data_IF_212178481795
#
_entry.id   IF_212178481795
#
_cell.length_a   1.000
_cell.length_b   1.000
_cell.length_c   1.000
_cell.angle_alpha   90.00
_cell.angle_beta   90.00
_cell.angle_gamma   90.00
#
_symmetry.space_group_name_H-M   'P 1'
#
loop_
_entity.id
_entity.type
_entity.pdbx_description
1 polymer ?
#
# COMPACT_ATOMS: atom_id res chain seq x y z
N UNK A 1 -12.53 26.66 0.12
CA UNK A 1 -11.72 27.90 0.10
C UNK A 1 -10.13 27.42 0.22
N UNK A 2 -10.50 26.55 1.55
CA UNK A 2 -8.68 26.42 1.88
C UNK A 2 -7.87 25.21 1.55
N UNK A 3 -8.58 24.40 0.74
CA UNK A 3 -7.94 23.11 -0.39
C UNK A 3 -6.91 23.95 -1.32
N UNK A 4 -7.70 25.00 -2.02
CA UNK A 4 -6.48 25.45 -2.99
C UNK A 4 -5.15 26.56 -2.24
N UNK A 5 -5.25 26.63 -0.73
CA UNK A 5 -3.98 27.42 -0.73
C UNK A 5 -3.14 26.22 0.39
N UNK A 6 -3.84 25.00 0.63
CA UNK A 6 -2.90 24.26 1.02
C UNK A 6 -2.14 23.09 -0.21
N UNK A 7 -2.83 23.05 -1.42
CA UNK A 7 -2.27 22.38 -2.54
C UNK A 7 -0.66 22.78 -2.80
N UNK A 8 0.15 22.03 -2.34
CA UNK A 8 1.62 22.54 -2.93
C UNK A 8 2.56 20.68 -3.45
N UNK A 9 2.99 20.93 -4.79
CA UNK A 9 3.67 20.02 -5.47
C UNK A 9 5.27 20.83 -5.52
N UNK A 10 6.33 20.23 -5.05
CA UNK A 10 7.54 20.30 -5.13
C UNK A 10 8.20 21.15 -4.31
N UNK A 11 7.38 21.62 -3.16
CA UNK A 11 7.76 22.70 -2.03
C UNK A 11 9.22 22.89 -1.60
N UNK A 12 9.85 23.67 -1.83
CA UNK A 12 11.23 23.24 -0.71
C UNK A 12 12.42 22.43 -1.58
N UNK A 13 12.34 22.95 -3.03
CA UNK A 13 13.19 21.91 -3.77
C UNK A 13 12.67 20.22 -3.79
N UNK A 14 11.69 19.98 -4.01
CA UNK A 14 11.01 18.74 -4.33
C UNK A 14 11.21 17.75 -2.51
N UNK A 15 10.78 18.86 -1.34
CA UNK A 15 10.79 18.31 0.11
C UNK A 15 9.68 18.44 0.60
N UNK A 16 8.51 18.74 -0.31
CA UNK A 16 7.36 18.64 0.23
C UNK A 16 6.13 18.57 -0.78
N UNK A 17 5.11 17.78 -1.26
CA UNK A 17 4.56 17.14 -1.63
C UNK A 17 2.87 17.65 -1.25
N UNK A 18 2.31 17.97 -1.00
CA UNK A 18 0.67 17.85 -0.78
C UNK A 18 -0.26 17.91 -1.80
N UNK A 19 -0.77 16.86 -2.57
CA UNK A 19 -1.81 16.53 -3.17
C UNK A 19 -2.68 15.55 -3.12
N UNK A 20 -2.90 14.95 -1.81
CA UNK A 20 -3.78 14.16 -1.53
C UNK A 20 -4.49 14.37 -0.42
N UNK A 21 -5.91 14.54 -0.38
CA UNK A 21 -7.05 14.16 0.86
C UNK A 21 -6.55 12.74 1.93
N UNK A 22 -6.34 12.86 3.11
CA UNK A 22 -6.64 11.49 3.16
C UNK A 22 -5.14 11.42 4.42
N UNK A 23 -4.91 10.13 5.53
CA UNK A 23 -5.95 9.53 4.79
C UNK A 23 -7.30 9.62 5.70
N UNK A 24 -8.59 9.23 4.94
CA UNK A 24 -9.52 9.22 5.44
C UNK A 24 -10.14 7.94 5.75
N UNK A 25 -10.76 7.39 6.94
CA UNK A 25 -11.57 5.98 7.04
C UNK A 25 -12.74 5.66 6.92
N UNK A 26 -12.65 5.19 5.46
CA UNK A 26 -14.27 4.64 4.80
C UNK A 26 -14.56 3.83 6.19
N UNK A 27 -14.13 2.62 6.87
CA UNK A 27 -14.25 1.90 7.57
C UNK A 27 -13.24 1.18 8.60
N UNK A 28 -13.69 -0.23 9.13
CA UNK A 28 -13.08 -0.36 10.47
C UNK A 28 -11.16 -1.34 10.27
N UNK A 29 -10.84 -1.89 11.43
CA UNK A 29 -10.00 -2.64 11.36
C UNK A 29 -10.02 -3.94 10.82
N UNK A 30 -10.01 -5.19 10.13
CA UNK A 30 -10.48 -6.27 9.99
C UNK A 30 -10.55 -7.18 11.40
N UNK A 31 -9.60 -6.94 11.86
CA UNK A 31 -8.82 -7.51 13.28
C UNK A 31 -10.36 -8.09 14.48
N UNK A 32 -10.56 -6.49 14.26
CA UNK A 32 -11.57 -6.39 15.07
C UNK A 32 -13.27 -6.06 15.12
N UNK A 33 -13.24 -6.51 13.95
CA UNK A 33 -14.57 -6.90 12.93
C UNK A 33 -15.28 -5.74 12.37
N UNK A 34 -14.18 -4.52 12.60
CA UNK A 34 -14.74 -3.22 11.50
C UNK A 34 -14.48 -2.85 10.36
N UNK A 35 -14.00 -4.03 9.03
CA UNK A 35 -14.01 -4.16 8.48
C UNK A 35 -15.26 -4.23 7.46
N UNK A 36 -15.87 -3.28 6.64
CA UNK A 36 -17.26 -3.44 6.09
C UNK A 36 -17.26 -4.22 5.33
N UNK A 37 -17.64 -5.83 5.32
CA UNK A 37 -17.71 -6.70 4.33
C UNK A 37 -18.96 -6.97 3.69
N UNK A 38 -19.00 -7.71 2.39
CA UNK A 38 -20.37 -7.72 1.25
C UNK A 38 -21.18 -9.20 2.54
N UNK A 39 -20.32 -9.99 2.91
CA UNK A 39 -21.07 -11.22 3.76
C UNK A 39 -20.63 -11.25 5.29
N UNK A 40 -21.08 -11.81 6.28
CA UNK A 40 -21.30 -11.39 7.98
C UNK A 40 -19.52 -12.09 7.74
N UNK A 41 -19.01 -11.91 8.88
CA UNK A 41 -17.56 -13.00 9.28
C UNK A 41 -18.26 -14.04 10.04
N UNK A 42 -17.38 -14.84 9.74
CA UNK A 42 -17.61 -16.19 10.31
C UNK A 42 -17.61 -16.50 11.66
N UNK A 43 -16.60 -15.65 12.53
CA UNK A 43 -16.46 -15.94 13.80
C UNK A 43 -17.54 -15.45 14.54
N UNK A 44 -18.40 -14.16 13.56
CA UNK A 44 -19.37 -13.53 14.35
C UNK A 44 -20.51 -13.24 13.23
N UNK A 45 -21.45 -14.03 12.90
CA UNK A 45 -21.94 -13.77 11.68
C UNK A 45 -23.62 -13.05 11.91
N UNK A 46 -23.41 -12.27 13.03
CA UNK A 46 -24.08 -11.19 13.32
C UNK A 46 -23.85 -9.84 12.50
N UNK A 47 -22.37 -9.56 12.26
CA UNK A 47 -21.88 -8.39 12.16
C UNK A 47 -21.31 -8.87 10.25
N UNK A 48 -21.37 -7.41 9.74
CA UNK A 48 -20.36 -7.55 8.17
C UNK A 48 -19.96 -6.46 8.59
N UNK A 49 -19.39 -5.89 10.01
CA UNK A 49 -18.67 -4.52 9.76
C UNK A 49 -19.52 -3.32 10.31
N UNK A 50 -19.13 -2.49 9.81
CA UNK A 50 -19.72 -0.80 9.85
C UNK A 50 -18.59 -0.25 8.61
N UNK A 51 -19.54 1.19 8.59
CA UNK A 51 -18.48 2.18 8.02
C UNK A 51 -18.56 2.92 8.99
N UNK A 52 -16.74 3.41 9.36
CA UNK A 52 -16.62 4.32 10.41
C UNK A 52 -17.16 6.26 9.77
N UNK A 53 -17.07 6.43 8.76
CA UNK A 53 -17.29 7.85 8.05
C UNK A 53 -18.20 7.52 7.02
N UNK A 54 -19.70 8.79 7.29
CA UNK A 54 -20.84 8.38 5.98
C UNK A 54 -20.27 8.30 4.58
N UNK A 55 -21.16 7.58 3.97
CA UNK A 55 -20.72 7.66 2.71
C UNK A 55 -20.70 8.46 2.22
N UNK A 56 -21.89 9.76 2.58
CA UNK A 56 -21.57 10.91 1.69
C UNK A 56 -20.86 11.77 2.04
N UNK A 57 -20.19 11.71 3.00
CA UNK A 57 -19.34 12.60 3.32
C UNK A 57 -17.75 12.14 2.66
N UNK A 58 -17.53 10.85 2.43
CA UNK A 58 -16.45 10.28 1.40
C UNK A 58 -16.94 10.84 -0.13
N UNK A 59 -18.74 10.74 -0.58
CA UNK A 59 -18.60 11.36 -1.95
C UNK A 59 -18.73 12.79 -1.74
N UNK A 60 -18.70 14.00 -0.82
CA UNK A 60 -18.27 14.88 -0.97
C UNK A 60 -16.94 14.91 -0.96
N UNK A 61 -16.17 14.41 -0.16
CA UNK A 61 -14.47 14.34 -0.17
C UNK A 61 -13.99 14.58 -1.91
N UNK A 62 -14.65 13.39 -2.62
CA UNK A 62 -14.21 13.08 -3.53
C UNK A 62 -15.27 14.16 -4.85
N UNK A 63 -15.74 14.96 -4.71
CA UNK A 63 -16.57 16.41 -5.59
C UNK A 63 -15.86 17.08 -5.30
N UNK A 64 -15.22 17.42 -4.03
CA UNK A 64 -13.77 18.70 -3.10
C UNK A 64 -12.56 18.29 -4.46
N UNK A 65 -12.22 16.99 -4.13
CA UNK A 65 -10.77 16.49 -4.87
C UNK A 65 -11.07 16.77 -6.11
N UNK A 66 -11.99 16.13 -6.80
CA UNK A 66 -12.05 16.57 -8.03
C UNK A 66 -12.01 17.93 -8.77
N UNK A 67 -12.70 18.98 -7.99
CA UNK A 67 -12.68 20.02 -8.25
C UNK A 67 -11.64 20.99 -8.03
N UNK A 68 -10.79 21.08 -7.13
CA UNK A 68 -9.22 21.31 -6.62
C UNK A 68 -8.21 20.52 -7.09
N UNK A 69 -8.29 19.76 -7.92
CA UNK A 69 -7.28 18.73 -8.49
C UNK A 69 -6.40 17.63 -7.09
N UNK A 70 -6.99 17.52 -6.28
CA UNK A 70 -6.29 16.66 -5.20
C UNK A 70 -6.76 15.16 -5.38
N UNK A 71 -5.65 13.83 -5.07
CA UNK A 71 -6.10 12.63 -5.10
C UNK A 71 -6.35 12.50 -3.53
N UNK A 72 -7.26 11.27 -3.92
CA UNK A 72 -8.06 10.84 -2.53
C UNK A 72 -7.40 9.26 -2.16
N UNK A 73 -7.35 9.76 -0.87
CA UNK A 73 -6.32 7.96 -0.24
C UNK A 73 -7.38 7.99 0.67
N UNK A 74 -8.41 6.72 0.73
CA UNK A 74 -9.18 6.42 1.51
C UNK A 74 -8.78 4.95 2.18
N UNK A 75 -9.16 4.91 3.56
CA UNK A 75 -8.67 3.28 4.05
C UNK A 75 -10.17 2.41 3.50
N UNK A 76 -9.86 1.20 3.12
CA UNK A 76 -10.83 0.57 2.58
C UNK A 76 -10.45 -1.16 2.70
N UNK A 77 -10.95 -1.51 3.91
CA UNK A 77 -9.85 -2.92 4.37
C UNK A 77 -11.03 -3.80 3.77
N UNK A 78 -12.52 -3.63 3.99
CA UNK A 78 -13.60 -4.73 3.74
C UNK A 78 -14.00 -5.06 2.45
N UNK A 79 -14.40 -5.58 1.50
CA UNK A 79 -14.94 -5.74 0.20
C UNK A 79 -15.60 -5.24 0.17
N UNK A 80 -17.16 -4.37 1.18
CA UNK A 80 -18.11 -4.06 0.72
C UNK A 80 -17.63 -2.17 0.66
N UNK A 81 -16.74 -1.96 1.37
CA UNK A 81 -16.09 -0.57 1.82
C UNK A 81 -15.10 -0.76 0.22
N UNK A 82 -14.39 -1.18 -0.22
CA UNK A 82 -14.05 -1.60 -1.29
C UNK A 82 -14.62 -1.08 -2.31
N UNK A 83 -15.46 -1.64 -2.43
CA UNK A 83 -16.64 -1.52 -3.82
C UNK A 83 -17.38 -0.43 -3.70
N UNK A 84 -17.75 -0.01 -2.69
CA UNK A 84 -18.28 1.71 -2.20
C UNK A 84 -17.59 2.46 -3.09
N UNK A 85 -16.21 2.46 -2.46
CA UNK A 85 -14.66 3.43 -2.69
C UNK A 85 -14.85 3.48 -4.61
N UNK A 86 -15.20 2.57 -5.11
CA UNK A 86 -15.05 2.30 -6.48
C UNK A 86 -15.89 2.59 -6.83
N UNK A 87 -17.09 2.66 -6.79
CA UNK A 87 -18.27 3.43 -6.70
C UNK A 87 -18.47 4.87 -7.38
N UNK A 88 -17.99 5.20 -5.95
CA UNK A 88 -17.90 6.90 -5.78
C UNK A 88 -17.03 7.43 -6.74
N UNK A 89 -15.53 6.62 -6.78
CA UNK A 89 -14.56 6.92 -7.78
C UNK A 89 -15.08 7.04 -9.35
N UNK A 90 -15.80 5.90 -9.87
CA UNK A 90 -15.98 5.43 -10.86
C UNK A 90 -17.24 6.74 -11.39
N UNK A 91 -17.88 6.48 -10.50
CA UNK A 91 -19.16 8.15 -10.81
C UNK A 91 -18.56 9.58 -10.67
N UNK A 92 -17.26 9.67 -9.70
CA UNK A 92 -16.54 11.06 -10.23
C UNK A 92 -16.07 11.09 -11.02
N UNK A 93 -15.14 10.09 -11.48
CA UNK A 93 -14.31 10.60 -13.18
C UNK A 93 -15.71 10.55 -14.04
N UNK A 94 -16.29 9.67 -13.81
CA UNK A 94 -17.31 9.51 -15.06
C UNK A 94 -17.63 11.14 -15.13
N UNK A 95 -18.42 12.34 -14.19
CA UNK A 95 -18.63 13.28 -14.14
C UNK A 95 -17.37 14.52 -14.73
N UNK A 96 -16.17 13.98 -14.48
CA UNK A 96 -14.78 14.83 -14.77
C UNK A 96 -14.30 13.98 -16.23
N UNK A 97 -14.55 14.26 -17.09
CA UNK A 97 -14.10 13.37 -18.44
C UNK A 97 -12.93 13.96 -19.05
N UNK A 98 -12.67 15.42 -18.56
CA UNK A 98 -11.51 15.78 -19.04
C UNK A 98 -10.28 15.29 -18.40
N UNK A 99 -10.14 14.99 -17.21
CA UNK A 99 -9.25 14.42 -16.31
C UNK A 99 -9.16 13.01 -16.88
N UNK A 100 -7.90 12.66 -17.01
CA UNK A 100 -7.38 11.29 -17.45
C UNK A 100 -6.80 10.46 -16.34
N UNK A 101 -5.74 11.23 -15.62
CA UNK A 101 -4.79 10.53 -14.61
C UNK A 101 -5.00 11.35 -12.79
N UNK A 102 -6.15 10.36 -12.78
CA UNK A 102 -6.48 9.87 -11.29
C UNK A 102 -5.81 10.18 -10.39
N UNK A 103 -5.37 8.56 -10.66
CA UNK A 103 -4.27 8.02 -9.46
C UNK A 103 -4.60 8.19 -7.79
N UNK A 104 -6.36 7.91 -7.85
CA UNK A 104 -6.87 7.75 -6.28
C UNK A 104 -6.31 6.42 -6.00
N UNK A 105 -6.17 6.40 -4.27
CA UNK A 105 -5.55 5.50 -3.46
C UNK A 105 -7.19 4.59 -2.78
N UNK A 106 -6.96 3.27 -2.88
CA UNK A 106 -7.73 2.73 -1.87
C UNK A 106 -6.18 2.39 -0.88
N UNK A 107 -6.36 2.50 0.49
CA UNK A 107 -5.50 2.44 1.42
C UNK A 107 -5.97 0.66 2.08
N UNK A 108 -4.84 -0.11 2.09
CA UNK A 108 -4.78 -1.32 3.16
C UNK A 108 -5.59 -2.20 1.75
N UNK A 109 -6.67 -1.80 1.19
CA UNK A 109 -7.13 -2.82 -0.10
C UNK A 109 -7.07 -4.89 0.82
N UNK A 110 -6.93 -4.87 2.12
CA UNK A 110 -7.04 -6.15 2.14
C UNK A 110 -7.82 -6.91 2.18
N UNK A 111 -9.38 -7.00 1.78
CA UNK A 111 -10.43 -7.85 1.56
C UNK A 111 -11.29 -7.27 -0.16
N UNK A 112 -10.95 -7.71 -1.05
CA UNK A 112 -10.75 -7.27 -2.46
C UNK A 112 -12.02 -8.40 -2.98
N UNK A 113 -13.12 -8.15 -3.60
CA UNK A 113 -14.15 -9.04 -4.27
C UNK A 113 -13.75 -9.47 -5.86
N UNK A 114 -13.39 -10.65 -5.86
CA UNK A 114 -13.07 -11.26 -7.35
C UNK A 114 -13.39 -10.21 -8.61
N UNK A 115 -15.15 -9.50 -8.58
CA UNK A 115 -15.31 -9.06 -9.64
C UNK A 115 -15.00 -7.44 -9.10
N UNK A 116 -14.49 -7.36 -8.05
CA UNK A 116 -14.02 -5.59 -8.34
C UNK A 116 -12.39 -5.26 -8.55
N UNK A 117 -12.00 -6.89 -8.50
CA UNK A 117 -10.40 -6.45 -8.81
C UNK A 117 -9.65 -5.57 -10.16
N UNK A 118 -10.70 -6.80 -11.29
CA UNK A 118 -10.59 -5.59 -12.37
C UNK A 118 -10.64 -4.20 -12.54
N UNK A 119 -11.42 -3.57 -11.55
CA UNK A 119 -11.80 -1.80 -11.21
C UNK A 119 -10.24 -1.38 -10.96
N UNK A 120 -9.50 -1.65 -10.27
CA UNK A 120 -8.37 -1.24 -10.02
C UNK A 120 -7.41 -0.32 -11.23
N UNK A 121 -7.22 -1.63 -12.16
CA UNK A 121 -6.43 -1.48 -13.44
C UNK A 121 -7.48 -0.30 -14.72
N UNK A 122 -8.57 -1.07 -14.48
CA UNK A 122 -10.04 -0.46 -15.57
C UNK A 122 -9.62 1.29 -14.97
N UNK A 123 -9.94 1.73 -14.07
CA UNK A 123 -9.90 2.78 -13.06
C UNK A 123 -8.80 3.52 -13.18
N UNK A 124 -8.17 3.14 -13.53
CA UNK A 124 -6.30 3.81 -12.49
C UNK A 124 -5.97 4.19 -11.23
N UNK A 125 -6.78 3.63 -10.34
CA UNK A 125 -6.81 3.26 -9.09
C UNK A 125 -5.94 2.57 -8.33
N UNK A 126 -5.23 2.63 -7.02
CA UNK A 126 -4.42 2.10 -6.98
C UNK A 126 -4.21 1.87 -5.74
N UNK A 127 -4.27 0.13 -5.55
CA UNK A 127 -3.81 -0.24 -3.78
C UNK A 127 -2.91 -0.02 -3.37
N UNK A 128 -3.04 0.73 -1.63
CA UNK A 128 -2.10 1.21 -1.16
C UNK A 128 -1.98 -0.06 -0.10
N UNK A 129 -1.09 -1.09 -0.20
CA UNK A 129 -1.00 -2.72 0.46
C UNK A 129 -0.08 -1.98 1.84
N UNK A 130 0.14 -2.97 2.74
CA UNK A 130 1.11 -3.15 3.43
C UNK A 130 0.96 -4.55 3.45
N UNK A 131 2.69 -4.73 3.32
CA UNK A 131 3.07 -6.40 2.57
C UNK A 131 3.54 -6.86 3.96
N UNK A 132 3.61 -6.72 4.97
CA UNK A 132 3.66 -7.22 6.20
C UNK A 132 2.39 -7.70 6.48
N UNK A 133 1.08 -6.92 6.59
CA UNK A 133 -0.25 -7.40 7.28
C UNK A 133 -0.65 -8.85 6.81
N UNK A 134 0.04 -9.33 5.66
CA UNK A 134 -0.50 -10.71 4.89
C UNK A 134 0.36 -11.72 6.14
N UNK A 135 1.61 -11.54 6.87
CA UNK A 135 2.00 -12.72 7.69
C UNK A 135 1.69 -12.23 9.45
N UNK A 136 0.83 -10.89 9.76
CA UNK A 136 0.88 -10.42 10.76
C UNK A 136 -0.35 -10.78 10.73
N UNK A 137 -1.68 -10.80 10.16
CA UNK A 137 -2.93 -10.94 10.05
C UNK A 137 -3.44 -12.63 10.03
N UNK A 138 -1.84 -13.30 8.87
CA UNK A 138 -2.28 -14.15 8.40
C UNK A 138 -3.06 -15.71 9.62
N UNK A 139 -2.13 -15.20 10.46
CA UNK A 139 -2.81 -16.42 11.95
C UNK A 139 -4.17 -16.35 12.11
N UNK A 140 -5.36 -15.23 11.88
CA UNK A 140 -6.15 -15.08 12.37
C UNK A 140 -7.25 -14.85 11.57
N UNK A 141 -6.83 -14.02 10.56
CA UNK A 141 -7.81 -13.62 8.82
C UNK A 141 -8.56 -14.89 8.46
N UNK A 142 -8.64 -15.99 8.49
CA UNK A 142 -9.07 -17.08 8.51
C UNK A 142 -10.10 -17.57 9.37
N UNK A 143 -10.38 -17.15 10.77
CA UNK A 143 -10.94 -17.13 11.46
C UNK A 143 -12.03 -16.00 11.29
N UNK A 144 -11.81 -14.68 10.91
CA UNK A 144 -12.53 -13.34 10.49
C UNK A 144 -13.31 -13.74 9.14
N UNK A 145 -13.13 -14.62 8.14
CA UNK A 145 -13.33 -14.41 6.87
C UNK A 145 -13.73 -16.37 6.65
N UNK A 146 -12.90 -16.79 7.13
CA UNK A 146 -13.46 -18.12 6.88
C UNK A 146 -12.44 -19.04 5.42
N UNK A 147 -12.04 -20.07 5.56
CA UNK A 147 -10.45 -20.59 4.65
C UNK A 147 -10.90 -19.73 3.37
N UNK A 148 -11.70 -20.19 2.64
CA UNK A 148 -12.21 -20.07 1.12
C UNK A 148 -12.33 -18.36 1.09
N UNK A 149 -13.05 -18.16 1.72
CA UNK A 149 -13.56 -16.26 1.61
C UNK A 149 -12.06 -15.71 1.92
N UNK A 150 -10.98 -16.02 2.57
CA UNK A 150 -9.44 -15.27 2.77
C UNK A 150 -9.06 -16.06 2.12
N UNK A 151 -8.93 -16.91 1.00
CA UNK A 151 -7.93 -17.54 0.14
C UNK A 151 -8.63 -16.52 -1.39
N UNK A 152 -9.75 -16.17 -1.31
CA UNK A 152 -10.34 -15.58 -2.91
C UNK A 152 -10.20 -13.86 -2.76
N UNK A 153 -10.51 -13.77 -1.26
CA UNK A 153 -10.34 -12.04 -0.83
C UNK A 153 -9.66 -11.36 -0.78
N UNK A 154 -8.95 -12.66 0.39
CA UNK A 154 -7.73 -11.57 1.19
C UNK A 154 -6.17 -11.78 0.91
N UNK A 155 -5.92 -10.36 1.28
CA UNK A 155 -4.00 -9.75 0.93
C UNK A 155 -4.09 -10.52 -0.85
N UNK A 156 -5.01 -9.80 -2.02
CA UNK A 156 -4.45 -10.27 -3.03
C UNK A 156 -3.70 -9.78 -3.91
N UNK A 157 -2.06 -9.50 -3.25
CA UNK A 157 -1.06 -8.91 -3.85
C UNK A 157 -0.58 -9.15 -4.93
N UNK A 158 -0.48 -10.69 -5.59
CA UNK A 158 -0.12 -10.89 -6.78
C UNK A 158 -1.44 -10.69 -7.86
N UNK A 159 -2.21 -11.29 -7.37
CA UNK A 159 -3.65 -11.16 -8.55
C UNK A 159 -3.62 -9.53 -8.35
N UNK A 160 -3.81 -8.88 -7.57
CA UNK A 160 -3.56 -7.09 -8.10
C UNK A 160 -2.91 -6.60 -9.34
N UNK A 161 -1.33 -7.02 -8.58
CA UNK A 161 -0.55 -7.05 -10.03
C UNK A 161 -1.17 -7.54 -11.43
N UNK A 162 -1.17 -8.62 -11.57
CA UNK A 162 -1.75 -9.72 -12.65
C UNK A 162 -2.82 -8.75 -13.19
N UNK A 163 -3.53 -8.06 -12.55
CA UNK A 163 -4.73 -7.48 -13.00
C UNK A 163 -4.23 -5.88 -14.04
N UNK A 164 -3.48 -5.62 -14.33
CA UNK A 164 -3.06 -4.59 -14.26
C UNK A 164 -2.75 -3.42 -13.38
N UNK A 165 -3.09 -3.54 -12.22
CA UNK A 165 -2.65 -2.35 -11.27
C UNK A 165 -1.47 -2.04 -10.69
N UNK A 166 -0.90 -0.59 -10.58
CA UNK A 166 -0.22 -0.28 -9.83
C UNK A 166 -0.09 -0.41 -8.42
N UNK A 167 0.66 -1.33 -7.93
CA UNK A 167 0.43 -1.08 -6.37
C UNK A 167 1.68 -0.63 -5.59
N UNK A 168 1.16 -0.11 -4.52
CA UNK A 168 2.22 0.42 -3.74
C UNK A 168 2.38 0.20 -2.27
N UNK A 169 3.36 0.20 -1.84
CA UNK A 169 3.90 -0.27 -0.63
C UNK A 169 4.10 0.26 0.76
N UNK A 170 3.70 0.04 1.80
CA UNK A 170 3.76 0.72 3.18
C UNK A 170 3.72 -0.38 4.04
N UNK A 171 4.18 0.20 5.50
CA UNK A 171 4.03 -0.20 6.57
C UNK A 171 3.27 -0.14 7.72
N UNK A 172 2.73 1.22 7.51
CA UNK A 172 1.64 2.52 8.37
C UNK A 172 1.62 1.80 9.71
N UNK A 173 3.45 2.97 9.91
CA UNK A 173 3.50 2.66 11.43
C UNK A 173 2.86 3.61 12.11
N UNK A 174 2.45 3.81 13.41
CA UNK A 174 2.88 2.37 14.01
C UNK A 174 1.95 1.66 14.12
N UNK A 175 1.08 1.27 13.49
CA UNK A 175 0.41 -0.58 13.64
C UNK A 175 1.01 -1.32 13.58
N UNK A 176 1.99 -1.81 12.32
CA UNK A 176 3.28 -2.07 12.24
C UNK A 176 4.80 -1.42 13.10
N UNK A 177 5.40 -2.27 12.88
CA UNK A 177 6.99 -1.72 12.86
C UNK A 177 7.05 -0.78 11.58
N UNK A 178 8.42 0.42 11.79
CA UNK A 178 8.98 0.81 10.14
C UNK A 178 9.73 0.01 9.76
N UNK A 179 10.18 -1.23 9.79
CA UNK A 179 11.10 -1.95 8.78
C UNK A 179 10.58 -2.52 7.39
N UNK A 180 11.13 -2.07 6.56
CA UNK A 180 10.38 -1.87 4.99
C UNK A 180 11.02 -3.31 4.68
N UNK A 181 12.23 -3.97 5.23
CA UNK A 181 12.67 -4.92 4.67
C UNK A 181 11.89 -6.08 5.13
N UNK A 182 11.06 -6.04 6.84
CA UNK A 182 10.24 -7.72 6.70
C UNK A 182 9.31 -7.10 6.24
N UNK A 183 8.53 -5.97 5.94
CA UNK A 183 7.57 -5.85 4.77
C UNK A 183 7.58 -6.65 3.32
N UNK A 184 8.62 -6.31 2.77
CA UNK A 184 9.35 -6.99 1.74
C UNK A 184 9.36 -8.29 1.84
N UNK A 185 9.93 -8.58 2.99
CA UNK A 185 10.36 -10.65 2.86
C UNK A 185 8.72 -10.96 3.18
N UNK A 186 8.27 -10.28 3.90
CA UNK A 186 6.59 -11.09 3.88
C UNK A 186 5.70 -11.28 2.71
N UNK A 187 5.61 -9.92 1.82
CA UNK A 187 5.24 -9.78 0.45
C UNK A 187 5.57 -11.24 -0.74
N UNK A 188 7.35 -11.45 -0.34
CA UNK A 188 7.67 -12.64 -1.09
C UNK A 188 7.37 -14.11 -0.58
N UNK A 189 7.57 -14.15 0.51
CA UNK A 189 7.58 -15.51 0.86
C UNK A 189 5.94 -15.72 2.19
N UNK A 190 4.98 -14.68 2.22
CA UNK A 190 4.23 -14.67 2.98
C UNK A 190 3.94 -16.15 3.81
N UNK A 191 5.60 -15.62 4.71
CA UNK A 191 5.64 -16.73 5.96
C UNK A 191 5.23 -16.43 7.02
N UNK A 192 4.31 -17.00 7.72
CA UNK A 192 4.18 -16.43 9.26
C UNK A 192 4.60 -17.09 10.54
N UNK A 193 4.71 -16.39 11.28
CA UNK A 193 5.34 -17.00 12.67
C UNK A 193 5.57 -18.38 12.88
N UNK A 194 5.03 -19.20 12.45
CA UNK A 194 4.95 -20.52 12.75
C UNK A 194 5.31 -21.14 12.04
N UNK A 195 5.82 -20.78 10.94
CA UNK A 195 7.04 -21.28 9.58
C UNK A 195 5.92 -21.86 8.66
N UNK A 196 4.70 -21.60 8.14
CA UNK A 196 3.87 -22.11 7.63
C UNK A 196 3.52 -20.92 6.65
N UNK A 197 3.17 -21.06 5.66
CA UNK A 197 3.04 -20.09 4.37
C UNK A 197 1.19 -19.91 3.81
N UNK A 198 1.44 -18.33 4.04
CA UNK A 198 -0.32 -17.82 3.63
C UNK A 198 -0.56 -17.76 2.19
N UNK A 199 -1.29 -18.76 2.05
CA UNK A 199 -1.81 -18.65 0.22
C UNK A 199 -0.77 -18.14 -0.82
N UNK A 200 0.64 -18.94 -1.00
CA UNK A 200 1.46 -19.42 -1.71
C UNK A 200 1.48 -18.38 -3.11
N UNK A 201 -0.07 -18.68 -3.58
CA UNK A 201 0.09 -18.38 -5.04
C UNK A 201 -0.06 -16.61 -5.06
N UNK A 202 -0.67 -15.65 -3.82
CA UNK A 202 -0.64 -14.42 -3.52
C UNK A 202 1.00 -13.88 -3.64
N UNK A 203 2.00 -14.78 -3.85
CA UNK A 203 3.32 -14.14 -3.09
C UNK A 203 3.89 -13.36 -4.55
N UNK A 204 4.23 -11.90 -4.29
CA UNK A 204 4.97 -11.16 -5.08
C UNK A 204 6.17 -11.72 -5.40
N UNK A 205 6.62 -11.74 -6.43
CA UNK A 205 8.31 -11.90 -7.06
C UNK A 205 9.07 -10.80 -6.71
N UNK A 206 10.47 -11.00 -6.22
CA UNK A 206 11.29 -9.81 -5.31
C UNK A 206 10.84 -8.33 -6.23
N UNK A 207 11.29 -8.75 -7.81
CA UNK A 207 11.35 -8.22 -8.35
C UNK A 207 10.24 -6.86 -8.39
N UNK A 208 8.74 -7.52 -7.99
CA UNK A 208 7.38 -7.03 -7.92
C UNK A 208 7.51 -6.70 -6.34
N UNK A 209 7.57 -6.89 -5.55
CA UNK A 209 7.65 -6.38 -4.32
C UNK A 209 8.54 -4.89 -4.19
N UNK A 210 10.01 -5.01 -5.08
CA UNK A 210 11.00 -4.42 -5.05
C UNK A 210 10.23 -2.68 -5.60
N UNK A 211 9.38 -2.84 -6.97
CA UNK A 211 8.59 -2.24 -7.59
C UNK A 211 7.58 -1.38 -6.63
N UNK A 212 7.21 -2.24 -5.79
CA UNK A 212 5.74 -1.79 -5.16
C UNK A 212 6.54 -0.67 -3.95
N UNK A 213 7.66 -0.77 -3.59
CA UNK A 213 8.01 -0.09 -2.79
C UNK A 213 9.00 1.15 -3.54
N UNK A 214 9.31 1.17 -4.21
CA UNK A 214 9.92 2.00 -5.29
C UNK A 214 8.86 2.93 -5.94
N UNK A 215 9.39 1.99 -7.35
CA UNK A 215 8.16 2.47 -8.68
C UNK A 215 7.10 2.97 -8.35
N UNK A 216 6.23 2.52 -7.46
CA UNK A 216 4.43 2.22 -7.59
C UNK A 216 4.55 3.44 -6.71
N UNK A 217 5.16 3.74 -5.80
CA UNK A 217 5.39 4.82 -4.93
C UNK A 217 5.65 5.75 -5.16
N UNK A 218 6.81 5.80 -6.35
CA UNK A 218 6.53 7.09 -6.86
C UNK A 218 6.04 7.62 -7.94
N UNK A 219 4.59 6.34 -8.39
CA UNK A 219 4.15 6.39 -9.11
C UNK A 219 2.59 7.40 -8.56
N UNK A 220 2.45 6.71 -7.31
CA UNK A 220 0.96 7.47 -6.56
C UNK A 220 1.24 8.80 -6.58
N UNK A 221 2.30 9.15 -5.83
CA UNK A 221 3.37 10.33 -5.68
C UNK A 221 3.30 10.88 -6.99
N UNK A 222 3.00 10.71 -8.26
CA UNK A 222 3.24 11.77 -9.50
C UNK A 222 4.48 12.14 -9.48
N UNK A 223 5.51 11.38 -9.29
CA UNK A 223 6.97 11.68 -9.03
C UNK A 223 7.78 10.86 -9.40
N UNK A 224 7.09 9.61 -10.42
CA UNK A 224 7.94 8.26 -11.23
C UNK A 224 9.21 9.14 -12.20
N UNK A 225 8.94 10.66 -12.65
CA UNK A 225 10.24 10.89 -13.34
C UNK A 225 11.37 11.70 -12.67
N UNK A 226 11.18 11.61 -11.75
CA UNK A 226 12.02 12.41 -11.01
C UNK A 226 13.05 11.51 -9.80
N UNK A 227 11.99 10.29 -9.23
CA UNK A 227 12.45 9.45 -8.30
C UNK A 227 11.87 7.88 -8.64
N UNK A 228 11.88 7.08 -7.83
CA UNK A 228 11.38 5.72 -7.87
C UNK A 228 12.51 4.91 -8.29
N UNK A 229 13.47 5.34 -9.56
CA UNK A 229 14.41 4.24 -10.01
C UNK A 229 16.26 4.79 -10.15
N UNK A 230 16.65 3.94 -10.47
CA UNK A 230 18.57 4.80 -10.19
C UNK A 230 18.50 5.13 -11.65
N UNK A 231 17.85 5.90 -12.82
CA UNK A 231 17.65 6.09 -13.88
C UNK A 231 18.65 8.10 -14.12
N UNK A 232 19.21 7.94 -14.86
CA UNK A 232 19.76 9.48 -15.27
C UNK A 232 18.80 10.24 -15.35
N UNK A 233 19.08 11.49 -14.82
CA UNK A 233 18.39 12.88 -14.80
C UNK A 233 16.83 12.86 -13.98
N UNK A 234 17.18 11.64 -12.40
CA UNK A 234 16.16 11.56 -11.28
C UNK A 234 17.15 11.58 -10.72
N UNK A 235 16.21 12.12 -9.21
CA UNK A 235 16.94 12.48 -7.60
C UNK A 235 18.03 11.20 -7.50
N UNK A 236 18.96 11.97 -6.75
CA UNK A 236 19.92 10.82 -6.47
C UNK A 236 19.53 10.63 -4.75
N UNK A 237 18.34 9.89 -4.62
CA UNK A 237 17.91 9.40 -3.23
C UNK A 237 17.70 7.61 -3.43
N UNK A 238 18.92 7.22 -2.55
CA UNK A 238 19.27 6.11 -3.00
C UNK A 238 19.84 5.31 -1.59
N UNK A 239 18.86 4.08 -1.47
CA UNK A 239 19.24 3.30 0.02
C UNK A 239 20.11 2.03 -0.42
N UNK A 240 21.41 2.17 0.29
CA UNK A 240 21.91 1.16 -0.04
C UNK A 240 21.92 -0.01 1.56
N UNK A 241 21.58 -1.43 0.80
CA UNK A 241 21.43 -2.69 1.63
C UNK A 241 23.02 -3.29 1.99
N UNK A 242 23.01 -4.07 3.18
CA UNK A 242 24.09 -5.16 3.05
C UNK A 242 23.92 -6.31 2.41
N UNK A 243 22.99 -6.45 1.57
CA UNK A 243 22.84 -8.27 1.28
C UNK A 243 22.01 -7.27 0.07
N UNK A 244 22.26 -8.10 -1.05
CA UNK A 244 21.35 -8.06 -2.10
C UNK A 244 19.86 -8.83 -2.70
N UNK A 245 18.74 -8.41 -1.54
CA UNK A 245 17.46 -8.74 -1.57
C UNK A 245 16.91 -9.36 -2.47
N UNK A 246 17.36 -9.22 -4.08
CA UNK A 246 16.59 -10.00 -4.63
C UNK A 246 17.43 -11.67 -5.56
N UNK A 247 18.42 -11.76 -4.87
CA UNK A 247 18.91 -12.74 -5.03
C UNK A 247 19.56 -13.83 -3.86
N UNK A 248 20.13 -13.12 -2.38
CA UNK A 248 20.26 -13.96 -1.54
C UNK A 248 18.63 -14.81 -1.79
N UNK A 249 19.22 -16.44 -0.36
CA UNK A 249 18.38 -17.04 0.59
C UNK A 249 17.16 -16.23 0.76
N UNK A 250 16.25 -16.43 0.77
CA UNK A 250 14.18 -15.83 1.09
C UNK A 250 14.70 -16.06 2.99
N UNK A 251 15.17 -16.75 3.29
CA UNK A 251 15.12 -16.58 5.02
C UNK A 251 16.52 -15.53 5.31
N UNK A 252 17.45 -15.42 4.85
CA UNK A 252 18.69 -14.40 4.42
C UNK A 252 17.76 -13.12 4.35
N UNK A 253 16.88 -12.49 3.80
CA UNK A 253 16.37 -11.41 3.50
C UNK A 253 16.19 -10.37 4.65
N UNK A 254 15.91 -10.76 5.83
CA UNK A 254 15.27 -10.40 6.91
C UNK A 254 16.75 -10.04 7.74
N UNK A 255 17.83 -10.30 7.10
CA UNK A 255 19.59 -9.74 7.50
C UNK A 255 19.80 -9.10 6.54
N UNK A 256 19.31 -8.25 5.87
CA UNK A 256 19.56 -7.11 4.95
C UNK A 256 19.06 -5.81 5.93
N UNK A 257 20.52 -5.17 5.78
CA UNK A 257 20.38 -3.89 6.91
C UNK A 257 21.00 -2.52 5.92
N UNK A 258 20.42 -1.18 6.25
CA UNK A 258 20.47 -0.08 5.56
C UNK A 258 22.10 0.29 6.06
N UNK A 259 22.79 0.28 4.90
CA UNK A 259 23.89 0.73 5.19
C UNK A 259 23.99 2.62 4.80
N UNK A 260 23.49 2.82 3.81
CA UNK A 260 23.37 4.25 3.63
C UNK A 260 22.00 4.81 3.09
N UNK A 261 21.42 6.00 3.67
CA UNK A 261 20.12 6.88 3.21
C UNK A 261 20.71 7.74 2.44
N UNK A 262 20.98 7.66 0.97
CA UNK A 262 21.84 9.29 0.26
C UNK A 262 19.73 9.70 -0.20
N UNK A 263 20.18 11.12 0.42
CA UNK A 263 19.16 12.22 -0.29
C UNK A 263 19.84 13.25 -1.24
N UNK A 264 19.33 13.10 -2.64
CA UNK A 264 19.47 14.40 -3.14
C UNK A 264 21.08 14.01 -3.33
N UNK A 265 21.68 13.10 -3.55
CA UNK A 265 23.47 13.01 -3.33
C UNK A 265 23.57 13.14 -1.90
N UNK A 266 23.13 13.48 -1.21
CA UNK A 266 23.44 13.68 0.52
C UNK A 266 23.44 12.66 1.04
N UNK A 267 24.38 11.57 1.74
CA UNK A 267 24.48 10.91 2.59
C UNK A 267 23.79 11.11 3.76
N UNK A 268 22.61 10.70 4.10
CA UNK A 268 21.70 11.26 5.51
C UNK A 268 22.03 10.44 6.44
N UNK A 269 22.47 9.18 6.28
CA UNK A 269 22.67 8.00 7.24
C UNK A 269 23.87 7.09 6.91
N UNK A 270 24.65 6.45 7.45
CA UNK A 270 25.81 5.75 7.12
C UNK A 270 25.84 4.72 9.02
N UNK A 271 25.47 3.58 8.10
CA UNK A 271 25.71 2.63 9.68
C UNK A 271 26.85 2.93 10.29
N UNK A 272 27.34 2.50 11.36
CA UNK A 272 28.46 2.56 11.68
C UNK A 272 29.49 1.00 11.71
N UNK A 273 30.25 1.38 11.40
CA UNK A 273 31.14 0.34 11.18
C UNK A 273 31.33 -0.27 12.73
N UNK A 274 31.03 -1.42 12.70
CA UNK A 274 31.64 -2.60 14.04
C UNK A 274 33.26 -2.49 13.50
N UNK A 275 33.32 -1.55 15.60
CA UNK A 275 35.12 -1.97 15.34
C UNK A 275 35.44 -3.14 15.46
N UNK A 276 36.56 -3.49 14.16
CA UNK A 276 37.19 -4.67 14.53
C UNK A 276 37.81 -5.11 15.57
N UNK A 277 38.23 -5.32 16.90
CA UNK A 277 38.80 -5.27 17.80
C UNK A 277 39.99 -6.16 16.94
N UNK A 278 40.65 -4.90 16.51
CA UNK A 278 42.43 -5.63 16.02
C UNK A 278 43.15 -5.07 17.28
N UNK A 279 43.16 -5.83 18.30
CA UNK A 279 44.42 -5.81 19.13
C UNK A 279 44.91 -7.86 19.72
N UNK A 280 45.61 -7.83 18.80
CA UNK A 280 46.46 -9.07 19.11
C UNK A 280 47.54 -9.06 17.59
#
# INVERSE_FOLDING_TARGET
GQLAEYRMVGYGNGYLTVRAIGEKVLDGALGTHGGWLLEPYTDLPRSVGFNVTPVEDIQRSAELAAEHDYQMAIQGIGDRAARVLFDIYEETFRKNPEKKDWRWRIEHAQVIHPDDLPRFAKLGVIPGIQGIFACSDGPWVIDRLGKQRARERGYLFRSMIDSGAVVMNGTDPPVEDIDPIASFHCSVTRELPDGSIFFPEERMTREQALRAYTVGNAYAAFEEDIKGSLTPGKLADITVLSKDILTVPEDEIRDAEVVYTIIGGVVKYEKARAETDSDE
#
